data_IF_067222784477
#
_entry.id   IF_067222784477
#
_cell.length_a   1.000
_cell.length_b   1.000
_cell.length_c   1.000
_cell.angle_alpha   90.00
_cell.angle_beta   90.00
_cell.angle_gamma   90.00
#
_symmetry.space_group_name_H-M   'P 1'
#
loop_
_entity.id
_entity.type
_entity.pdbx_description
1 polymer ?
#
# COMPACT_ATOMS: atom_id res chain seq x y z
N UNK A 1 -21.62 19.09 4.67
CA UNK A 1 -21.18 19.73 3.54
C UNK A 1 -19.67 19.00 3.22
N UNK A 2 -19.43 18.24 2.71
CA UNK A 2 -18.39 16.95 1.73
C UNK A 2 -17.35 18.59 1.46
N UNK A 3 -16.62 18.67 2.41
CA UNK A 3 -14.88 19.17 1.73
C UNK A 3 -14.79 17.66 0.75
N UNK A 4 -14.17 17.67 -0.58
CA UNK A 4 -13.66 17.00 -1.49
C UNK A 4 -12.64 16.50 -1.32
N UNK A 5 -12.17 15.27 -0.11
CA UNK A 5 -10.70 14.96 -0.13
C UNK A 5 -10.37 14.64 -1.41
N UNK A 6 -9.06 14.90 -1.63
CA UNK A 6 -8.16 14.45 -2.31
C UNK A 6 -8.91 13.17 -2.77
N UNK A 7 -8.79 12.55 -4.15
CA UNK A 7 -8.81 11.03 -3.66
C UNK A 7 -7.16 10.89 -3.85
N UNK A 8 -7.00 10.03 -2.47
CA UNK A 8 -5.72 9.02 -2.93
C UNK A 8 -5.01 8.76 -3.84
N UNK A 9 -6.33 8.02 -4.84
CA UNK A 9 -6.15 7.28 -5.83
C UNK A 9 -5.95 8.53 -7.16
N UNK A 10 -5.90 9.44 -7.12
CA UNK A 10 -6.11 10.55 -8.22
C UNK A 10 -4.27 10.64 -7.54
N UNK A 11 -3.75 10.92 -6.71
CA UNK A 11 -1.79 10.99 -5.86
C UNK A 11 -1.05 9.76 -6.68
N UNK A 12 -2.11 8.37 -6.71
CA UNK A 12 -1.10 7.28 -7.37
C UNK A 12 -0.99 7.14 -8.16
N UNK A 13 -2.04 8.04 -9.88
CA UNK A 13 -2.26 8.15 -10.94
C UNK A 13 -0.70 9.11 -11.14
N UNK A 14 -0.69 10.36 -10.28
CA UNK A 14 0.40 11.36 -10.66
C UNK A 14 1.89 10.55 -9.92
N UNK A 15 2.48 9.84 -9.08
CA UNK A 15 3.04 9.60 -9.42
C UNK A 15 3.51 8.59 -10.50
N UNK A 16 2.68 7.69 -10.96
CA UNK A 16 3.21 6.93 -12.21
C UNK A 16 3.27 7.88 -13.42
N UNK A 17 2.39 8.58 -13.52
CA UNK A 17 2.77 9.75 -14.75
C UNK A 17 4.02 10.59 -14.49
N UNK A 18 4.76 10.81 -13.08
CA UNK A 18 6.18 11.27 -12.62
C UNK A 18 6.84 10.69 -13.09
N UNK A 19 7.12 9.37 -12.57
CA UNK A 19 7.90 8.15 -12.90
C UNK A 19 8.09 8.34 -14.69
N UNK A 20 6.99 7.90 -15.40
CA UNK A 20 6.93 8.17 -17.22
C UNK A 20 7.60 9.44 -17.05
N UNK A 21 7.41 10.34 -17.16
CA UNK A 21 7.93 12.05 -17.46
C UNK A 21 9.75 11.99 -16.98
N UNK A 22 9.84 11.19 -16.09
CA UNK A 22 11.50 10.89 -15.71
C UNK A 22 12.12 10.12 -16.61
N UNK A 23 11.72 9.32 -17.23
CA UNK A 23 12.38 8.18 -18.38
C UNK A 23 13.21 8.80 -18.57
N UNK A 24 12.77 9.89 -19.89
CA UNK A 24 13.70 10.63 -20.77
C UNK A 24 14.81 10.96 -20.28
N UNK A 25 14.70 11.49 -18.60
CA UNK A 25 16.42 11.81 -18.12
C UNK A 25 17.70 11.22 -18.24
N UNK A 26 16.61 9.50 -18.69
CA UNK A 26 17.78 8.29 -18.41
C UNK A 26 18.73 8.27 -19.99
N UNK A 27 18.47 8.92 -20.74
CA UNK A 27 18.61 9.21 -22.06
C UNK A 27 20.27 9.99 -22.18
N UNK A 28 19.84 11.28 -21.34
CA UNK A 28 21.39 11.74 -20.98
C UNK A 28 22.34 10.67 -20.35
N UNK A 29 22.09 10.27 -19.27
CA UNK A 29 23.20 9.21 -18.62
C UNK A 29 23.38 7.75 -19.57
N UNK A 30 22.12 7.51 -20.05
CA UNK A 30 22.83 6.66 -21.51
C UNK A 30 23.88 6.94 -22.45
N UNK A 31 23.89 8.02 -22.60
CA UNK A 31 25.08 8.39 -24.12
C UNK A 31 26.28 8.17 -22.56
N UNK A 32 25.84 9.60 -21.30
CA UNK A 32 27.55 9.36 -20.67
C UNK A 32 28.37 7.81 -20.12
N UNK A 33 27.19 7.41 -20.18
CA UNK A 33 27.68 5.50 -19.95
C UNK A 33 27.98 4.73 -21.24
N UNK A 34 27.48 5.57 -22.40
CA UNK A 34 27.90 4.28 -23.32
C UNK A 34 29.32 5.03 -23.85
N UNK A 35 29.85 5.77 -23.35
CA UNK A 35 30.80 6.79 -23.27
C UNK A 35 32.34 6.00 -22.81
N UNK A 36 31.75 5.87 -21.23
CA UNK A 36 32.82 4.83 -20.41
C UNK A 36 32.48 3.28 -20.58
N UNK A 37 31.73 2.91 -20.89
CA UNK A 37 31.54 1.37 -21.58
C UNK A 37 32.14 1.11 -22.39
N UNK A 38 31.80 1.77 -23.60
CA UNK A 38 33.31 1.46 -25.26
C UNK A 38 34.79 1.93 -24.13
N UNK A 39 34.93 2.51 -23.93
CA UNK A 39 36.60 2.49 -23.11
C UNK A 39 36.40 1.39 -22.67
N UNK A 40 35.89 0.86 -21.56
CA UNK A 40 35.71 -0.39 -20.52
C UNK A 40 36.06 -1.64 -21.40
N UNK A 41 34.87 -1.56 -22.66
CA UNK A 41 34.78 -2.60 -23.24
C UNK A 41 36.27 -2.59 -24.60
N UNK A 42 36.60 -1.65 -24.60
CA UNK A 42 37.54 -1.85 -25.33
C UNK A 42 39.17 -2.24 -24.69
N UNK A 43 39.44 -1.25 -23.71
CA UNK A 43 40.29 -2.30 -22.25
C UNK A 43 40.45 -3.36 -21.97
N UNK A 44 38.74 -4.11 -21.66
CA UNK A 44 39.03 -5.71 -21.48
C UNK A 44 39.02 -6.29 -22.52
N UNK A 45 38.87 -6.20 -23.58
CA UNK A 45 39.23 -6.92 -25.11
C UNK A 45 40.83 -7.09 -25.22
N UNK A 46 41.10 -5.40 -25.26
CA UNK A 46 42.71 -5.66 -26.07
C UNK A 46 43.36 -6.00 -24.34
N UNK A 47 43.27 -6.24 -23.23
CA UNK A 47 43.73 -7.21 -22.33
C UNK A 47 43.64 -8.44 -22.47
N UNK A 48 42.20 -9.31 -22.36
CA UNK A 48 42.18 -10.43 -23.03
C UNK A 48 42.63 -11.08 -24.07
N UNK A 49 43.01 -10.29 -25.42
CA UNK A 49 43.22 -10.45 -26.08
C UNK A 49 44.89 -10.59 -26.31
N UNK A 50 45.34 -9.73 -25.61
CA UNK A 50 46.68 -9.26 -25.14
C UNK A 50 47.35 -10.76 -24.10
N UNK A 51 46.27 -11.44 -23.41
CA UNK A 51 46.32 -12.35 -22.19
C UNK A 51 46.18 -13.88 -23.52
N UNK A 52 45.82 -14.09 -24.30
CA UNK A 52 45.67 -15.05 -25.19
C UNK A 52 46.79 -15.54 -25.91
N UNK A 53 47.48 -14.17 -26.14
CA UNK A 53 48.67 -14.14 -27.05
C UNK A 53 49.91 -14.56 -26.20
N UNK A 54 50.11 -13.76 -25.27
CA UNK A 54 51.19 -13.75 -24.12
C UNK A 54 51.19 -15.41 -23.89
N UNK A 55 50.16 -15.85 -23.67
CA UNK A 55 50.19 -17.71 -23.22
C UNK A 55 50.01 -19.01 -24.48
N UNK A 56 50.28 -18.19 -25.79
CA UNK A 56 49.67 -18.91 -27.00
C UNK A 56 48.51 -19.75 -26.81
N UNK A 57 47.56 -19.12 -26.30
CA UNK A 57 46.79 -20.06 -26.10
C UNK A 57 45.61 -19.77 -27.47
N UNK A 58 44.51 -20.47 -27.76
CA UNK A 58 43.25 -19.61 -28.99
C UNK A 58 42.73 -18.83 -28.42
N UNK A 59 41.98 -17.71 -28.54
CA UNK A 59 41.17 -16.52 -28.48
C UNK A 59 40.10 -17.29 -28.09
N UNK A 60 39.33 -17.32 -27.29
CA UNK A 60 38.18 -17.86 -26.74
C UNK A 60 37.27 -16.31 -26.80
N UNK A 61 35.94 -16.14 -27.84
CA UNK A 61 35.59 -15.54 -28.63
C UNK A 61 33.90 -15.33 -27.25
N UNK A 62 33.69 -16.23 -26.59
CA UNK A 62 32.84 -15.97 -25.68
C UNK A 62 32.80 -14.83 -24.75
N UNK A 63 34.05 -14.62 -23.97
CA UNK A 63 33.94 -13.58 -23.02
C UNK A 63 34.23 -12.13 -24.10
N UNK A 64 34.40 -12.40 -24.83
CA UNK A 64 34.48 -10.89 -25.63
C UNK A 64 33.10 -10.72 -25.81
N UNK A 65 32.16 -11.26 -26.41
CA UNK A 65 31.09 -10.81 -26.69
C UNK A 65 30.28 -10.14 -25.56
N UNK A 66 30.78 -10.41 -24.41
CA UNK A 66 29.90 -9.74 -23.07
C UNK A 66 29.84 -8.47 -23.25
N UNK A 67 31.06 -7.35 -23.39
CA UNK A 67 31.01 -5.87 -23.36
C UNK A 67 29.82 -5.40 -24.57
N UNK A 68 29.64 -6.41 -25.63
CA UNK A 68 28.97 -5.85 -26.80
C UNK A 68 27.56 -6.30 -26.09
N UNK A 69 26.84 -7.24 -25.12
CA UNK A 69 26.09 -7.37 -24.87
C UNK A 69 25.40 -5.87 -23.73
N UNK A 70 26.32 -5.89 -22.93
CA UNK A 70 26.49 -4.68 -22.33
C UNK A 70 25.76 -3.46 -23.33
N UNK A 71 26.66 -3.42 -23.99
CA UNK A 71 26.69 -2.04 -24.66
C UNK A 71 25.31 -1.99 -25.42
N UNK A 72 24.59 -2.81 -25.94
CA UNK A 72 23.52 -3.28 -26.46
C UNK A 72 22.41 -3.04 -25.02
N UNK A 73 22.37 -3.56 -24.20
CA UNK A 73 21.48 -3.12 -22.76
C UNK A 73 21.78 -1.69 -22.40
N UNK A 74 22.59 -0.91 -22.51
CA UNK A 74 22.94 0.32 -22.18
C UNK A 74 22.14 1.31 -23.35
N UNK A 75 22.62 1.17 -24.80
CA UNK A 75 21.56 1.95 -25.57
C UNK A 75 20.05 1.55 -25.63
N UNK A 76 19.76 0.44 -25.73
CA UNK A 76 18.48 -0.09 -25.15
C UNK A 76 17.70 -0.07 -23.85
N UNK A 77 18.57 0.44 -22.91
CA UNK A 77 18.34 0.57 -21.61
C UNK A 77 16.87 1.48 -21.22
N UNK A 78 16.38 1.76 -21.70
CA UNK A 78 14.94 2.34 -21.28
C UNK A 78 14.12 1.12 -21.98
N UNK A 79 13.63 0.94 -23.28
CA UNK A 79 13.04 -0.11 -23.72
C UNK A 79 13.38 -1.64 -23.40
N UNK A 80 14.38 -2.18 -23.22
CA UNK A 80 14.97 -3.34 -23.19
C UNK A 80 15.35 -3.86 -21.33
N UNK A 81 15.53 -2.63 -21.10
CA UNK A 81 16.02 -2.98 -19.41
C UNK A 81 14.72 -2.69 -18.68
N UNK A 82 14.27 -1.15 -18.21
CA UNK A 82 13.70 -1.23 -17.80
C UNK A 82 11.86 -1.11 -17.96
N UNK A 83 11.80 -1.22 -19.27
CA UNK A 83 10.52 -1.75 -19.88
C UNK A 83 10.34 -3.18 -20.19
N UNK A 84 11.47 -4.08 -19.92
CA UNK A 84 11.09 -5.70 -20.04
C UNK A 84 11.05 -6.22 -18.59
N UNK A 85 11.85 -5.52 -17.40
CA UNK A 85 11.51 -5.32 -16.01
C UNK A 85 9.57 -5.00 -15.94
N UNK A 86 9.71 -3.72 -15.63
CA UNK A 86 8.25 -3.48 -15.73
C UNK A 86 7.47 -4.33 -16.53
N UNK A 87 7.48 -4.95 -17.50
CA UNK A 87 6.70 -5.94 -18.54
C UNK A 87 6.02 -6.82 -17.44
N UNK A 88 7.21 -7.59 -17.04
CA UNK A 88 7.26 -8.82 -15.45
C UNK A 88 6.59 -8.35 -14.89
N UNK A 89 7.28 -7.15 -14.02
CA UNK A 89 7.09 -7.11 -12.45
C UNK A 89 5.26 -6.25 -12.53
N UNK A 90 4.80 -5.55 -13.50
CA UNK A 90 3.50 -4.90 -13.74
C UNK A 90 2.17 -5.87 -13.72
N UNK A 91 1.87 -6.71 -13.97
CA UNK A 91 1.36 -8.43 -13.56
C UNK A 91 0.99 -8.44 -12.20
N UNK A 92 2.16 -8.57 -11.54
CA UNK A 92 1.83 -8.94 -10.03
C UNK A 92 1.48 -7.47 -9.20
N UNK A 93 1.86 -6.10 -9.63
CA UNK A 93 1.06 -5.33 -8.77
C UNK A 93 -0.35 -5.17 -9.36
N UNK A 94 -0.64 -5.47 -10.46
CA UNK A 94 -1.95 -5.16 -10.94
C UNK A 94 -2.93 -6.41 -9.83
N UNK A 95 -2.16 -7.55 -10.12
CA UNK A 95 -3.15 -8.72 -9.51
C UNK A 95 -3.06 -8.43 -8.09
N UNK A 96 -1.92 -7.98 -7.06
CA UNK A 96 -2.20 -7.78 -5.76
C UNK A 96 -3.12 -6.79 -5.45
N UNK A 97 -3.08 -5.57 -6.37
CA UNK A 97 -3.71 -4.49 -5.83
C UNK A 97 -5.48 -4.81 -6.24
N UNK A 98 -6.02 -5.65 -7.35
CA UNK A 98 -7.32 -6.29 -7.77
C UNK A 98 -7.90 -6.91 -6.46
N UNK A 99 -6.94 -7.32 -5.54
CA UNK A 99 -7.00 -8.58 -4.66
C UNK A 99 -7.16 -7.39 -3.42
N UNK A 100 -6.28 -6.47 -3.02
CA UNK A 100 -6.76 -5.64 -1.92
C UNK A 100 -7.72 -4.92 -2.19
N UNK A 101 -8.16 -4.55 -3.70
CA UNK A 101 -9.86 -3.68 -3.68
C UNK A 101 -10.55 -4.84 -3.14
N UNK A 102 -10.72 -6.22 -4.25
CA UNK A 102 -11.48 -7.44 -3.55
C UNK A 102 -12.02 -7.51 -2.06
N UNK A 103 -10.79 -7.61 -1.24
CA UNK A 103 -11.47 -7.77 0.16
C UNK A 103 -11.87 -6.43 0.64
N UNK A 104 -11.42 -5.66 0.48
CA UNK A 104 -11.54 -4.09 0.79
C UNK A 104 -13.42 -3.76 0.35
N UNK A 105 -13.63 -4.19 -0.71
CA UNK A 105 -14.95 -3.99 -0.81
C UNK A 105 -15.95 -5.06 0.30
N UNK A 106 -15.48 -6.57 -0.05
CA UNK A 106 -16.23 -7.12 0.80
C UNK A 106 -16.38 -6.62 2.41
N UNK A 107 -15.01 -6.20 3.02
CA UNK A 107 -15.32 -5.49 4.53
C UNK A 107 -16.18 -4.63 4.35
N UNK A 108 -16.08 -3.69 3.50
CA UNK A 108 -17.32 -2.59 3.54
C UNK A 108 -18.72 -3.15 3.52
N UNK A 109 -18.86 -4.08 2.53
CA UNK A 109 -20.37 -4.81 2.74
C UNK A 109 -20.48 -5.30 3.78
N UNK A 110 -19.72 -6.45 4.60
CA UNK A 110 -20.30 -6.51 6.14
C UNK A 110 -19.90 -5.45 7.04
N UNK A 111 -19.62 -4.12 7.31
CA UNK A 111 -19.79 -3.15 7.95
C UNK A 111 -21.12 -2.51 7.92
N UNK A 112 -21.34 -2.27 6.55
CA UNK A 112 -22.66 -2.03 6.24
C UNK A 112 -23.94 -2.93 6.61
N UNK A 113 -23.94 -4.06 6.34
CA UNK A 113 -24.60 -4.90 6.71
C UNK A 113 -24.71 -5.38 8.30
N UNK A 114 -23.94 -5.01 8.92
CA UNK A 114 -23.33 -4.74 10.53
C UNK A 114 -24.49 -3.78 11.05
N UNK A 115 -23.50 -2.81 10.56
CA UNK A 115 -25.22 -0.93 11.09
C UNK A 115 -26.22 -1.30 11.05
N UNK A 116 -26.37 -1.87 9.75
CA UNK A 116 -28.38 -2.63 9.56
C UNK A 116 -28.89 -2.86 10.28
N UNK A 117 -28.27 -4.07 11.00
CA UNK A 117 -28.51 -5.28 11.49
C UNK A 117 -29.18 -4.30 12.82
N UNK A 118 -27.70 -3.75 13.50
CA UNK A 118 -27.56 -3.04 14.60
C UNK A 118 -28.46 -2.40 14.95
N UNK A 119 -28.92 -1.20 13.72
CA UNK A 119 -30.10 0.15 13.75
C UNK A 119 -31.36 -1.15 14.13
N UNK A 120 -31.80 -2.30 13.26
CA UNK A 120 -32.80 -3.17 13.23
C UNK A 120 -32.91 -3.90 14.82
N UNK A 121 -32.06 -4.32 15.50
CA UNK A 121 -31.76 -5.05 16.68
C UNK A 121 -32.26 -3.87 17.79
N UNK A 122 -32.03 -2.44 17.67
CA UNK A 122 -32.06 -1.59 18.84
C UNK A 122 -33.89 -1.04 18.50
N UNK A 123 -34.22 -0.79 17.05
CA UNK A 123 -36.27 -0.75 16.89
C UNK A 123 -36.50 -1.70 17.32
N UNK A 124 -36.41 -2.73 17.77
CA UNK A 124 -36.85 -4.26 18.00
C UNK A 124 -37.03 -3.76 19.54
N UNK A 125 -36.14 -3.97 20.30
CA UNK A 125 -35.88 -2.97 21.94
C UNK A 125 -36.88 -2.20 22.26
N UNK A 126 -37.90 -2.24 22.83
CA UNK A 126 -38.42 -1.04 23.46
C UNK A 126 -37.49 -0.02 24.55
N UNK A 127 -36.17 -0.75 25.07
CA UNK A 127 -35.67 -0.03 25.98
C UNK A 127 -34.50 0.74 25.24
N UNK A 128 -34.45 0.51 24.07
CA UNK A 128 -33.30 1.33 23.25
C UNK A 128 -33.94 1.95 21.85
N UNK A 129 -34.76 1.91 21.61
CA UNK A 129 -35.55 2.57 20.31
C UNK A 129 -35.87 3.66 20.05
N UNK A 130 -35.92 4.12 21.58
CA UNK A 130 -35.93 5.36 21.70
C UNK A 130 -34.09 6.20 20.95
N UNK A 131 -33.42 5.68 21.08
CA UNK A 131 -31.98 6.09 20.19
C UNK A 131 -31.39 6.38 19.56
N UNK A 132 -33.03 5.39 18.65
CA UNK A 132 -32.13 5.98 17.09
C UNK A 132 -33.84 5.84 16.17
N UNK A 133 -34.71 5.67 16.94
CA UNK A 133 -36.24 6.51 16.02
C UNK A 133 -36.32 7.76 17.31
N UNK A 134 -36.75 8.86 16.17
CA UNK A 134 -37.25 10.02 16.52
C UNK A 134 -39.07 9.54 16.92
N UNK A 135 -39.52 9.11 16.33
CA UNK A 135 -41.17 8.53 16.44
C UNK A 135 -40.86 7.76 17.88
N UNK A 136 -39.85 7.15 18.08
CA UNK A 136 -39.97 6.23 19.32
C UNK A 136 -39.66 7.00 20.81
N UNK A 137 -38.69 7.84 20.40
CA UNK A 137 -38.61 9.25 21.40
C UNK A 137 -39.59 9.51 21.81
N UNK A 138 -40.64 10.44 20.62
CA UNK A 138 -41.56 11.11 20.72
C UNK A 138 -42.79 10.35 21.72
N UNK A 139 -42.66 9.12 21.59
CA UNK A 139 -43.92 8.33 22.00
C UNK A 139 -43.52 7.91 23.37
N UNK A 140 -42.10 7.88 23.56
CA UNK A 140 -41.97 7.63 25.35
C UNK A 140 -42.09 8.79 26.18
N UNK A 141 -41.69 10.22 25.50
CA UNK A 141 -41.97 11.32 26.06
C UNK A 141 -43.28 11.85 26.42
N UNK A 142 -44.22 11.31 24.95
CA UNK A 142 -45.48 11.39 25.90
C UNK A 142 -46.35 10.70 26.44
N UNK A 143 -45.86 9.72 26.62
CA UNK A 143 -46.29 8.43 27.32
C UNK A 143 -46.02 9.16 29.15
N UNK A 144 -44.73 9.51 29.61
CA UNK A 144 -44.52 10.88 30.71
C UNK A 144 -45.24 12.03 30.91
N UNK A 145 -45.95 11.79 32.28
CA UNK A 145 -46.58 12.95 33.14
C UNK A 145 -45.99 13.98 33.24
N UNK A 146 -46.55 14.77 33.64
CA UNK A 146 -46.03 16.48 34.43
C UNK A 146 -45.36 16.36 36.10
N UNK A 147 -45.25 15.06 36.40
CA UNK A 147 -45.08 14.51 37.66
C UNK A 147 -43.26 14.65 38.23
N UNK A 148 -42.70 15.07 39.08
CA UNK A 148 -41.26 15.23 39.40
C UNK A 148 -40.61 14.00 39.03
N UNK A 149 -40.76 12.97 39.11
CA UNK A 149 -40.22 11.98 38.57
C UNK A 149 -40.39 11.48 37.28
N UNK A 150 -41.41 12.08 36.80
CA UNK A 150 -41.24 11.90 35.29
C UNK A 150 -40.60 13.04 34.45
N UNK A 151 -40.43 14.11 34.77
CA UNK A 151 -39.75 15.04 34.68
C UNK A 151 -38.06 15.00 34.59
N UNK A 152 -37.28 13.99 35.40
CA UNK A 152 -36.58 13.24 35.97
C UNK A 152 -36.01 12.40 34.76
N UNK A 153 -37.54 11.51 34.56
CA UNK A 153 -36.80 10.52 33.74
C UNK A 153 -36.93 11.11 32.35
N UNK A 154 -37.59 11.96 31.93
CA UNK A 154 -37.47 12.43 30.37
C UNK A 154 -36.38 13.37 30.40
N UNK A 155 -35.67 13.93 31.40
CA UNK A 155 -34.41 14.25 30.99
C UNK A 155 -32.98 13.47 30.96
N UNK A 156 -33.21 12.16 31.71
CA UNK A 156 -32.63 11.10 31.30
C UNK A 156 -32.63 10.65 29.80
N UNK A 157 -33.49 10.42 29.36
CA UNK A 157 -34.05 9.98 27.84
C UNK A 157 -33.33 11.10 27.20
N UNK A 158 -33.32 12.31 27.44
CA UNK A 158 -32.95 12.99 26.62
C UNK A 158 -31.46 13.38 26.59
N UNK A 159 -30.62 13.41 27.69
CA UNK A 159 -29.71 12.74 28.33
C UNK A 159 -28.45 11.67 27.64
N UNK A 160 -29.31 10.04 27.63
CA UNK A 160 -28.60 9.28 26.84
C UNK A 160 -28.61 9.37 25.79
N UNK A 161 -29.91 9.88 25.03
CA UNK A 161 -29.51 10.06 23.20
C UNK A 161 -28.86 10.79 23.06
N UNK A 162 -28.48 11.95 24.31
CA UNK A 162 -27.34 12.86 23.63
C UNK A 162 -25.98 12.37 23.88
N UNK A 163 -25.77 11.87 24.49
CA UNK A 163 -24.50 10.83 24.73
C UNK A 163 -24.32 9.71 23.78
N UNK A 164 -25.13 9.10 23.52
CA UNK A 164 -25.59 7.77 22.37
C UNK A 164 -25.17 8.33 20.96
N UNK A 165 -26.02 9.63 20.82
CA UNK A 165 -25.52 10.27 19.61
C UNK A 165 -23.74 10.93 19.19
N UNK A 166 -23.21 11.43 20.36
CA UNK A 166 -21.83 12.02 20.59
C UNK A 166 -20.91 10.41 20.76
N UNK A 167 -21.53 9.53 21.07
CA UNK A 167 -20.25 8.84 21.25
C UNK A 167 -20.40 7.99 19.76
N UNK A 168 -21.28 8.06 18.84
CA UNK A 168 -21.12 7.20 17.95
C UNK A 168 -20.09 8.12 16.79
N UNK A 169 -20.48 9.60 17.19
CA UNK A 169 -19.84 10.83 15.85
C UNK A 169 -18.39 10.74 16.38
N UNK A 170 -17.91 10.26 17.97
CA UNK A 170 -16.63 10.77 18.22
C UNK A 170 -15.86 8.80 17.41
N UNK A 171 -16.99 7.62 17.88
CA UNK A 171 -16.08 6.30 17.27
C UNK A 171 -16.39 6.57 15.01
N UNK A 172 -16.81 7.37 14.20
CA UNK A 172 -17.01 7.68 13.08
C UNK A 172 -16.04 8.76 12.96
N UNK A 173 -15.70 9.65 13.57
CA UNK A 173 -14.72 10.23 13.59
C UNK A 173 -13.55 9.89 13.41
N UNK A 174 -13.06 9.00 14.11
CA UNK A 174 -11.81 8.27 14.96
C UNK A 174 -11.44 7.18 14.01
N UNK A 175 -12.47 6.31 13.77
CA UNK A 175 -12.36 5.50 12.45
C UNK A 175 -12.34 6.54 11.12
N UNK A 176 -12.62 7.42 10.82
CA UNK A 176 -12.53 8.37 9.38
C UNK A 176 -11.05 8.64 9.22
N UNK A 177 -10.39 9.09 10.58
CA UNK A 177 -8.66 9.57 10.91
C UNK A 177 -7.86 8.78 10.94
N UNK A 178 -8.47 7.23 11.33
CA UNK A 178 -7.63 6.04 11.21
C UNK A 178 -7.35 5.44 10.04
N UNK A 179 -8.69 5.40 9.09
CA UNK A 179 -8.69 5.20 7.75
C UNK A 179 -7.76 6.38 6.57
N UNK A 180 -8.19 7.39 6.82
CA UNK A 180 -7.49 8.64 6.56
C UNK A 180 -5.54 8.69 7.06
N UNK A 181 -5.53 7.85 8.04
CA UNK A 181 -3.85 7.81 8.31
C UNK A 181 -3.11 6.22 7.27
N UNK A 182 -4.45 5.53 7.40
CA UNK A 182 -3.76 4.45 6.39
C UNK A 182 -3.39 4.50 5.04
N UNK A 183 -4.50 5.50 4.73
CA UNK A 183 -4.21 5.87 3.24
C UNK A 183 -3.60 6.64 2.88
N UNK A 184 -2.91 7.80 3.64
CA UNK A 184 -1.68 8.93 3.85
C UNK A 184 -0.60 7.79 3.33
N UNK A 185 -0.64 6.52 4.94
CA UNK A 185 0.68 5.89 4.70
C UNK A 185 1.46 5.19 3.91
N UNK A 186 -0.10 4.46 3.44
CA UNK A 186 -0.14 3.94 1.54
C UNK A 186 0.61 4.63 0.64
N UNK A 187 0.49 6.13 0.60
CA UNK A 187 0.95 6.87 -0.50
C UNK A 187 2.36 7.10 0.01
N UNK A 188 2.70 7.30 1.11
CA UNK A 188 4.13 7.93 1.50
C UNK A 188 4.40 6.97 0.89
N UNK A 189 4.45 5.43 1.37
CA UNK A 189 5.22 4.32 0.35
C UNK A 189 5.38 4.63 -0.81
N UNK A 190 4.27 4.40 -1.91
CA UNK A 190 4.52 4.51 -3.45
C UNK A 190 4.90 5.82 -4.09
N UNK A 191 5.00 7.04 -2.64
CA UNK A 191 6.04 8.24 -3.22
C UNK A 191 7.10 7.68 -2.92
N UNK A 192 8.03 7.25 -1.55
CA UNK A 192 9.04 6.68 -2.07
C UNK A 192 9.94 5.76 -2.61
N UNK A 193 8.73 4.68 -2.97
CA UNK A 193 9.36 3.67 -4.06
C UNK A 193 9.42 4.75 -5.21
N UNK A 194 8.62 5.39 -5.85
CA UNK A 194 8.59 5.39 -7.13
C UNK A 194 9.80 6.51 -7.09
N UNK A 195 10.53 7.38 -5.85
CA UNK A 195 11.25 8.10 -6.12
C UNK A 195 12.92 7.25 -6.25
N UNK A 196 12.90 6.10 -5.55
CA UNK A 196 13.70 5.27 -5.32
C UNK A 196 13.69 4.85 -6.76
N UNK A 197 12.95 3.90 -7.59
CA UNK A 197 12.72 3.14 -9.17
C UNK A 197 13.79 4.67 -9.70
N UNK A 198 12.83 5.78 -9.85
CA UNK A 198 13.65 7.04 -10.99
C UNK A 198 14.89 6.82 -10.48
N UNK A 199 15.52 7.12 -9.33
CA UNK A 199 17.20 7.38 -9.13
C UNK A 199 17.94 6.11 -10.00
N UNK A 200 17.45 4.73 -9.46
CA UNK A 200 17.67 3.05 -10.19
C UNK A 200 17.20 3.58 -11.77
N UNK A 201 16.61 3.93 -11.88
CA UNK A 201 16.36 3.82 -13.40
C UNK A 201 17.21 5.22 -13.73
N UNK A 202 17.97 6.10 -13.65
CA UNK A 202 18.51 7.29 -14.18
C UNK A 202 20.08 6.85 -14.13
N UNK A 203 20.32 5.99 -12.67
CA UNK A 203 21.72 5.66 -12.64
C UNK A 203 22.06 4.14 -12.97
N UNK A 204 20.88 3.63 -13.32
CA UNK A 204 20.89 2.00 -14.11
C UNK A 204 22.11 1.79 -15.70
N UNK A 205 21.94 2.90 -16.37
CA UNK A 205 22.71 2.73 -17.48
C UNK A 205 24.14 2.66 -17.43
N UNK A 206 24.83 3.88 -16.43
CA UNK A 206 25.91 3.93 -15.18
C UNK A 206 26.50 2.49 -14.68
N UNK A 207 25.48 1.96 -13.77
CA UNK A 207 25.86 0.68 -13.11
C UNK A 207 26.34 -0.28 -14.03
N UNK A 208 25.63 -0.69 -15.14
CA UNK A 208 25.67 -1.43 -16.56
C UNK A 208 27.14 -1.01 -17.39
N UNK A 209 27.60 0.33 -17.22
CA UNK A 209 28.65 0.67 -17.55
C UNK A 209 29.86 0.05 -16.69
N UNK A 210 30.17 0.54 -15.54
CA UNK A 210 30.91 -0.09 -14.58
C UNK A 210 30.74 -1.44 -14.40
N UNK A 211 29.62 -2.53 -14.93
CA UNK A 211 29.59 -3.37 -14.86
C UNK A 211 30.60 -4.08 -15.74
N UNK A 212 30.89 -3.73 -16.83
CA UNK A 212 31.82 -3.75 -18.61
C UNK A 212 33.11 -3.96 -17.93
N UNK A 213 33.77 -3.80 -16.41
CA UNK A 213 35.00 -3.74 -16.34
C UNK A 213 35.19 -5.10 -15.57
N UNK A 214 36.26 -5.45 -15.44
CA UNK A 214 36.60 -7.31 -14.23
C UNK A 214 36.51 -6.61 -13.19
N UNK A 215 35.88 -7.16 -12.13
CA UNK A 215 35.97 -7.21 -11.07
C UNK A 215 34.75 -6.59 -10.42
N UNK A 216 33.82 -5.68 -11.28
CA UNK A 216 32.45 -4.70 -10.94
C UNK A 216 31.25 -5.57 -11.75
N UNK A 217 31.30 -7.05 -11.78
CA UNK A 217 30.20 -7.48 -12.46
C UNK A 217 29.38 -7.51 -11.44
N UNK A 218 29.72 -7.66 -10.19
CA UNK A 218 27.99 -8.06 -9.28
C UNK A 218 27.78 -6.83 -8.69
N UNK A 219 28.13 -5.26 -9.32
CA UNK A 219 27.36 -4.68 -9.12
C UNK A 219 25.64 -4.21 -9.93
N UNK A 220 25.86 -5.06 -11.01
CA UNK A 220 25.11 -5.39 -12.21
C UNK A 220 23.82 -5.98 -11.12
N UNK A 221 24.22 -7.44 -10.87
CA UNK A 221 23.27 -8.45 -9.94
C UNK A 221 22.53 -7.38 -8.93
N UNK A 222 23.51 -6.82 -7.98
CA UNK A 222 22.75 -5.68 -6.56
C UNK A 222 21.94 -4.97 -7.67
N UNK A 223 22.68 -3.82 -8.47
CA UNK A 223 21.32 -3.35 -8.94
C UNK A 223 20.36 -3.87 -9.21
N UNK A 224 19.87 -4.79 -9.81
CA UNK A 224 18.67 -5.83 -10.28
C UNK A 224 17.99 -5.78 -9.21
N UNK A 225 18.52 -6.89 -8.22
CA UNK A 225 17.95 -6.96 -6.78
C UNK A 225 17.33 -5.76 -6.44
N UNK A 226 18.33 -4.49 -6.56
CA UNK A 226 17.50 -3.38 -5.22
C UNK A 226 16.41 -2.65 -5.95
N UNK A 227 16.34 -2.98 -7.62
CA UNK A 227 15.11 -2.43 -8.67
C UNK A 227 13.94 -3.17 -8.25
N UNK A 228 14.31 -4.44 -8.50
CA UNK A 228 13.24 -5.50 -8.01
C UNK A 228 12.42 -5.41 -6.41
N UNK A 229 13.17 -5.31 -5.76
CA UNK A 229 12.83 -5.38 -4.44
C UNK A 229 11.90 -4.05 -4.20
N UNK A 230 12.56 -2.85 -4.65
CA UNK A 230 11.79 -1.52 -4.58
C UNK A 230 10.55 -1.56 -5.05
N UNK A 231 10.73 -2.54 -6.54
CA UNK A 231 9.63 -2.49 -7.33
C UNK A 231 8.25 -3.23 -6.20
N UNK A 232 8.52 -4.34 -5.63
CA UNK A 232 7.57 -5.22 -5.30
C UNK A 232 7.29 -4.47 -3.88
N UNK A 233 7.95 -3.11 -3.71
CA UNK A 233 7.10 -2.87 -1.82
C UNK A 233 5.49 -2.54 -1.76
N UNK A 234 4.90 -1.81 -3.49
CA UNK A 234 3.39 -1.58 -3.52
C UNK A 234 3.02 -3.02 -3.46
N UNK A 235 3.07 -4.10 -4.28
CA UNK A 235 2.64 -5.13 -3.72
C UNK A 235 2.45 -5.65 -2.03
N UNK A 236 3.84 -6.10 -1.96
CA UNK A 236 4.08 -6.51 -0.34
C UNK A 236 2.47 -5.73 0.21
N UNK A 237 2.79 -4.57 -0.04
CA UNK A 237 1.78 -3.25 0.82
C UNK A 237 0.20 -4.02 0.72
N UNK A 238 0.27 -4.07 -0.70
CA UNK A 238 -1.48 -4.16 -1.05
C UNK A 238 -1.43 -6.10 -0.47
N UNK A 239 -0.73 -6.91 -0.60
CA UNK A 239 -0.63 -7.69 0.33
C UNK A 239 -1.51 -8.07 1.57
N UNK A 240 -0.42 -7.10 2.30
CA UNK A 240 -0.57 -6.66 3.82
C UNK A 240 -1.53 -6.09 4.11
N UNK A 241 -2.35 -5.45 3.21
CA UNK A 241 -3.50 -4.06 3.29
C UNK A 241 -4.98 -5.62 2.94
N UNK A 242 -4.72 -6.47 1.91
CA UNK A 242 -5.67 -7.61 1.93
C UNK A 242 -5.34 -8.06 3.30
N UNK A 243 -4.81 -9.03 3.64
CA UNK A 243 -4.87 -9.47 4.62
C UNK A 243 -5.70 -8.72 6.05
N UNK A 244 -5.46 -7.88 6.32
CA UNK A 244 -5.75 -6.65 7.08
C UNK A 244 -7.41 -6.71 6.94
N UNK A 245 -8.09 -6.36 5.55
CA UNK A 245 -9.14 -6.56 4.84
C UNK A 245 -10.03 -8.06 5.32
N UNK A 246 -9.47 -9.07 5.34
CA UNK A 246 -10.02 -10.19 5.36
C UNK A 246 -9.74 -10.66 7.19
N UNK A 247 -9.02 -10.17 7.78
CA UNK A 247 -9.28 -10.73 9.33
C UNK A 247 -10.49 -9.47 9.64
N UNK A 248 -10.62 -8.44 9.10
CA UNK A 248 -11.66 -7.20 9.13
C UNK A 248 -13.38 -8.31 9.10
N UNK A 249 -13.08 -8.69 7.94
CA UNK A 249 -13.82 -9.55 7.70
C UNK A 249 -14.78 -10.39 7.64
N UNK A 250 -13.98 -11.12 8.93
CA UNK A 250 -14.12 -12.52 9.51
C UNK A 250 -14.76 -11.44 11.10
N UNK A 251 -13.72 -11.23 11.61
CA UNK A 251 -14.16 -10.62 12.93
C UNK A 251 -15.91 -10.10 12.67
N UNK A 252 -15.93 -9.15 11.62
CA UNK A 252 -17.62 -8.95 11.43
C UNK A 252 -18.44 -9.93 10.97
N UNK A 253 -18.03 -10.89 10.35
CA UNK A 253 -18.83 -12.18 10.41
C UNK A 253 -19.08 -12.86 11.76
N UNK A 254 -18.54 -12.91 12.27
CA UNK A 254 -18.84 -13.41 13.80
C UNK A 254 -19.21 -12.06 14.77
N UNK A 255 -19.30 -11.12 14.31
CA UNK A 255 -20.05 -10.15 14.80
C UNK A 255 -21.64 -10.23 14.58
N UNK A 256 -21.81 -10.46 13.74
CA UNK A 256 -22.96 -10.77 12.98
C UNK A 256 -23.40 -11.69 13.00
N UNK A 257 -22.48 -13.02 13.12
CA UNK A 257 -23.19 -14.36 13.98
C UNK A 257 -23.52 -14.21 15.49
N UNK A 258 -23.23 -13.75 16.11
CA UNK A 258 -23.28 -13.73 17.49
C UNK A 258 -24.73 -12.73 17.63
N UNK A 259 -24.74 -11.78 17.13
CA UNK A 259 -25.70 -10.94 16.94
C UNK A 259 -26.75 -11.14 17.04
N UNK A 260 -26.82 -12.47 15.59
CA UNK A 260 -28.26 -13.00 15.43
C UNK A 260 -28.47 -13.95 16.09
N UNK A 261 -27.55 -14.50 17.14
CA UNK A 261 -28.09 -15.51 18.31
C UNK A 261 -28.27 -14.78 19.65
N UNK A 262 -27.70 -13.95 20.28
CA UNK A 262 -27.85 -13.06 21.08
C UNK A 262 -27.68 -11.32 20.90
N UNK A 263 -29.00 -11.10 20.79
CA UNK A 263 -29.63 -9.46 20.84
C UNK A 263 -28.67 -8.39 21.52
N UNK A 264 -28.50 -9.27 23.03
CA UNK A 264 -27.80 -8.38 23.93
C UNK A 264 -26.07 -8.51 23.92
N UNK A 265 -25.67 -9.28 23.33
CA UNK A 265 -24.07 -8.73 22.67
C UNK A 265 -23.54 -7.92 21.95
N UNK A 266 -24.87 -6.92 21.34
CA UNK A 266 -24.40 -5.89 20.62
C UNK A 266 -23.92 -4.51 22.14
N UNK A 267 -24.67 -4.75 23.22
CA UNK A 267 -24.59 -4.19 24.11
C UNK A 267 -23.24 -3.85 24.47
N UNK A 268 -22.53 -4.68 24.44
CA UNK A 268 -20.49 -4.79 25.09
C UNK A 268 -19.93 -4.66 23.89
N UNK A 269 -20.66 -4.46 22.69
CA UNK A 269 -19.03 -4.31 21.74
C UNK A 269 -19.03 -3.30 21.28
N UNK A 270 -18.33 -2.72 22.24
CA UNK A 270 -17.25 -1.46 21.16
C UNK A 270 -16.55 -1.89 19.46
N UNK A 271 -17.02 -1.32 18.66
CA UNK A 271 -16.08 -1.44 17.34
C UNK A 271 -14.81 -1.06 17.60
N UNK A 272 -14.30 -1.01 18.79
CA UNK A 272 -12.79 -1.25 19.05
C UNK A 272 -12.18 -2.30 17.97
N UNK A 273 -11.95 -3.88 18.33
CA UNK A 273 -11.82 -4.44 17.53
C UNK A 273 -11.30 -3.79 15.55
N UNK A 274 -12.45 -3.33 15.63
CA UNK A 274 -11.74 -2.53 13.63
C UNK A 274 -11.12 -1.69 14.15
N UNK A 275 -10.85 -1.00 15.01
CA UNK A 275 -9.61 0.51 15.47
C UNK A 275 -8.66 -0.33 16.12
N UNK A 276 -7.87 -1.39 16.54
CA UNK A 276 -7.42 -2.36 16.89
C UNK A 276 -6.25 -2.38 15.60
N UNK A 277 -7.23 -3.47 14.75
CA UNK A 277 -6.57 -4.12 13.53
C UNK A 277 -6.28 -2.91 12.24
N UNK A 278 -6.98 -1.77 12.40
CA UNK A 278 -6.47 -0.77 11.71
C UNK A 278 -5.40 0.04 12.26
N UNK A 279 -5.11 -0.10 13.57
CA UNK A 279 -4.02 1.03 14.35
C UNK A 279 -2.63 -0.34 13.83
N UNK A 280 -2.84 -1.14 14.25
CA UNK A 280 -1.91 -2.08 14.04
C UNK A 280 -1.06 -2.34 12.62
N UNK A 281 -2.39 -2.13 11.38
CA UNK A 281 -1.98 -2.16 10.05
C UNK A 281 -1.07 -0.63 9.69
N UNK A 282 -1.38 0.14 10.42
CA UNK A 282 -0.73 1.42 10.07
C UNK A 282 0.86 1.34 10.88
N UNK A 283 0.78 0.85 11.99
CA UNK A 283 2.54 -0.04 12.85
C UNK A 283 3.02 -0.66 12.27
N UNK A 284 2.50 -2.25 11.65
CA UNK A 284 3.08 -2.83 10.54
C UNK A 284 4.40 -2.47 9.28
N UNK A 285 2.70 -1.58 8.30
CA UNK A 285 3.73 -0.96 7.55
C UNK A 285 4.59 0.11 7.72
N UNK A 286 4.74 0.91 8.71
CA UNK A 286 5.16 2.40 8.81
C UNK A 286 6.88 1.20 9.07
N UNK A 287 6.74 -0.01 10.25
CA UNK A 287 7.85 -0.39 10.53
C UNK A 287 8.75 -1.27 9.32
N UNK A 288 7.62 -1.69 8.56
CA UNK A 288 8.39 -3.09 7.56
C UNK A 288 8.73 -1.96 6.26
N UNK A 289 8.42 -1.08 6.01
CA UNK A 289 9.26 0.17 5.05
C UNK A 289 10.46 0.74 5.60
N UNK A 290 10.15 0.96 6.99
CA UNK A 290 11.52 1.71 7.47
C UNK A 290 12.68 0.89 7.61
N UNK A 291 12.56 -0.44 7.85
CA UNK A 291 13.55 -1.67 7.89
C UNK A 291 14.44 -1.94 7.02
N UNK A 292 13.63 -2.41 5.89
CA UNK A 292 13.58 -3.02 4.65
C UNK A 292 14.80 -2.43 4.00
N UNK A 293 14.79 -1.24 3.48
CA UNK A 293 15.98 -0.55 3.33
C UNK A 293 17.65 -0.49 3.87
N UNK A 294 17.43 -0.85 5.31
CA UNK A 294 18.27 -0.06 5.95
C UNK A 294 19.52 -1.93 6.65
N UNK A 295 18.73 -3.19 6.00
CA UNK A 295 19.71 -4.07 6.30
C UNK A 295 20.86 -3.94 5.28
N UNK A 296 22.08 -3.71 5.65
CA UNK A 296 22.68 -4.44 4.87
C UNK A 296 23.23 -6.12 4.82
N UNK A 297 22.88 -6.48 3.62
CA UNK A 297 23.17 -7.75 3.49
C UNK A 297 24.51 -8.12 3.17
N UNK A 298 25.26 -8.72 4.45
CA UNK A 298 26.28 -9.30 4.59
C UNK A 298 26.53 -10.57 3.73
#
# INVERSE_FOLDING_TARGET
MMIPLVSFESLHEILRKLFDSMLPLCERMTVMASAIACIGALLYISYRVWQSIARAEPIDVFPLLRPFAMCICIIFFNTLVIGGLNGILSPIVKATHSLLQGQTFSMNQYQADKDKLEKEIMLKDPTQAYLVSDEEFDRQIDELGWMPPDLNAMSQLHQDRYWFGIRGLIVMAFRWLLETLFEAASLVIDTIRTFYLIVLAILGPLVFAIASFDGFQASLAQWLTKYIGVYLWLPVADIFGAILARLQTLSLQKDLELMSTDPWYFINMDGTVYLVFLLIGICAVSYTHLTLPTTPYV
#
